data_IF_185817945551
#
_entry.id   IF_185817945551
#
_cell.length_a   1.000
_cell.length_b   1.000
_cell.length_c   1.000
_cell.angle_alpha   90.00
_cell.angle_beta   90.00
_cell.angle_gamma   90.00
#
_symmetry.space_group_name_H-M   'P 1'
#
loop_
_entity.id
_entity.type
_entity.pdbx_description
1 polymer ?
#
# COMPACT_ATOMS: atom_id res chain seq x y z
N UNK A 1 -4.54 6.78 -29.02
CA UNK A 1 -3.99 5.56 -27.81
C UNK A 1 -5.14 5.22 -27.19
N UNK A 2 -5.81 5.54 -26.68
CA UNK A 2 -7.26 4.50 -25.92
C UNK A 2 -7.14 3.37 -26.40
N UNK A 3 -7.88 3.07 -27.65
CA UNK A 3 -8.11 1.84 -28.04
C UNK A 3 -7.34 1.02 -27.87
N UNK A 4 -5.99 1.09 -28.19
CA UNK A 4 -5.13 -0.29 -28.07
C UNK A 4 -4.89 -0.57 -26.20
N UNK A 5 -5.00 0.38 -25.39
CA UNK A 5 -5.22 0.45 -24.13
C UNK A 5 -6.35 -0.40 -23.41
N UNK A 6 -7.31 0.01 -24.02
CA UNK A 6 -8.80 -0.89 -23.54
C UNK A 6 -8.44 -2.07 -24.08
N UNK A 7 -7.84 -3.00 -25.30
CA UNK A 7 -7.95 -3.38 -25.48
C UNK A 7 -6.79 -4.71 -25.06
N UNK A 8 -5.87 -3.92 -24.35
CA UNK A 8 -4.82 -5.14 -23.39
C UNK A 8 -5.17 -5.20 -22.00
N UNK A 9 -6.16 -3.93 -21.55
CA UNK A 9 -7.13 -3.98 -20.38
C UNK A 9 -8.21 -5.26 -20.22
N UNK A 10 -9.06 -4.86 -21.61
CA UNK A 10 -9.70 -6.28 -21.69
C UNK A 10 -8.59 -8.02 -21.87
N UNK A 11 -7.76 -7.83 -22.10
CA UNK A 11 -7.03 -9.32 -22.42
C UNK A 11 -6.56 -9.30 -20.95
N UNK A 12 -6.02 -8.28 -20.19
CA UNK A 12 -5.73 -8.58 -18.64
C UNK A 12 -6.95 -9.02 -17.83
N UNK A 13 -8.28 -9.06 -18.00
CA UNK A 13 -9.10 -9.01 -17.27
C UNK A 13 -9.71 -10.18 -17.52
N UNK A 14 -9.89 -10.32 -19.07
CA UNK A 14 -10.93 -11.60 -19.72
C UNK A 14 -9.94 -13.18 -19.66
N UNK A 15 -8.02 -12.93 -19.48
CA UNK A 15 -7.25 -14.32 -19.77
C UNK A 15 -6.66 -14.11 -18.57
N UNK A 16 -6.52 -13.04 -17.47
CA UNK A 16 -5.38 -13.43 -16.43
C UNK A 16 -6.24 -13.55 -15.00
N UNK A 17 -6.94 -12.30 -15.07
CA UNK A 17 -8.18 -11.84 -14.11
C UNK A 17 -9.65 -12.78 -13.56
N UNK A 18 -10.12 -13.13 -14.66
CA UNK A 18 -11.08 -13.89 -14.86
C UNK A 18 -11.31 -15.15 -15.47
N UNK A 19 -10.20 -15.48 -15.93
CA UNK A 19 -9.69 -17.24 -16.96
C UNK A 19 -10.87 -17.93 -16.92
N UNK A 20 -11.75 -18.69 -17.56
CA UNK A 20 -13.04 -19.20 -17.47
C UNK A 20 -12.54 -20.55 -18.49
N UNK A 21 -11.91 -20.27 -19.27
CA UNK A 21 -11.14 -21.16 -20.56
C UNK A 21 -9.83 -20.34 -20.65
N UNK A 22 -9.09 -21.43 -20.65
CA UNK A 22 -7.58 -20.92 -21.02
C UNK A 22 -7.38 -20.44 -22.38
N UNK A 23 -7.32 -19.00 -22.57
CA UNK A 23 -6.69 -18.34 -23.73
C UNK A 23 -8.37 -17.95 -24.52
N UNK A 24 -9.35 -17.47 -23.93
CA UNK A 24 -10.48 -17.37 -24.43
C UNK A 24 -10.71 -16.08 -23.22
N UNK A 25 -12.01 -15.13 -24.17
CA UNK A 25 -12.25 -14.20 -23.46
C UNK A 25 -13.92 -14.51 -23.46
N UNK A 26 -14.13 -14.54 -22.45
CA UNK A 26 -15.98 -14.55 -21.94
C UNK A 26 -16.32 -13.34 -22.24
N UNK A 27 -17.55 -13.39 -22.88
CA UNK A 27 -18.52 -12.38 -23.41
C UNK A 27 -19.40 -11.21 -22.25
N UNK A 28 -19.42 -11.93 -20.78
CA UNK A 28 -19.39 -11.56 -20.17
C UNK A 28 -18.59 -10.70 -19.03
N UNK A 29 -17.17 -11.04 -19.38
CA UNK A 29 -16.06 -10.02 -19.23
C UNK A 29 -16.13 -8.84 -20.04
N UNK A 30 -16.32 -9.05 -21.67
CA UNK A 30 -16.80 -7.65 -22.60
C UNK A 30 -17.64 -7.12 -21.62
N UNK A 31 -18.90 -7.47 -21.53
CA UNK A 31 -20.02 -6.57 -20.98
C UNK A 31 -19.40 -6.26 -19.65
N UNK A 32 -19.12 -6.62 -18.61
CA UNK A 32 -18.07 -5.99 -17.56
C UNK A 32 -17.04 -4.87 -18.05
N UNK A 33 -16.38 -4.87 -18.97
CA UNK A 33 -15.73 -4.19 -19.40
C UNK A 33 -15.98 -3.08 -19.58
N UNK A 34 -17.25 -2.90 -20.79
CA UNK A 34 -17.78 -1.69 -21.13
C UNK A 34 -18.65 -1.05 -19.74
N UNK A 35 -19.13 -1.75 -18.72
CA UNK A 35 -19.51 -1.10 -17.65
C UNK A 35 -18.48 -0.52 -16.89
N UNK A 36 -17.13 -0.81 -16.56
CA UNK A 36 -15.84 -0.12 -16.19
C UNK A 36 -15.75 0.78 -16.85
N UNK A 37 -15.91 1.44 -18.17
CA UNK A 37 -15.76 2.24 -19.07
C UNK A 37 -17.12 3.70 -18.54
N UNK A 38 -17.99 3.27 -18.03
CA UNK A 38 -19.14 3.67 -17.48
C UNK A 38 -18.94 4.16 -15.95
N UNK A 39 -17.86 3.80 -15.40
CA UNK A 39 -17.71 4.72 -13.89
C UNK A 39 -17.55 3.39 -12.83
N UNK A 40 -18.21 2.16 -13.28
CA UNK A 40 -18.79 1.23 -12.15
C UNK A 40 -17.59 0.90 -11.69
N UNK A 41 -17.43 0.80 -10.32
CA UNK A 41 -16.33 0.00 -9.25
C UNK A 41 -16.11 -1.25 -9.67
N UNK A 42 -15.20 -1.82 -10.05
CA UNK A 42 -14.89 -3.33 -10.23
C UNK A 42 -14.60 -4.21 -8.61
N UNK A 43 -14.09 -3.59 -7.82
CA UNK A 43 -13.82 -3.85 -6.65
C UNK A 43 -14.53 -5.33 -5.96
N UNK A 44 -16.07 -4.24 -5.66
CA UNK A 44 -16.60 -5.81 -5.33
C UNK A 44 -17.17 -7.25 -6.36
N UNK A 45 -17.01 -6.92 -7.13
CA UNK A 45 -16.86 -8.04 -8.31
C UNK A 45 -15.84 -8.46 -8.11
N UNK A 46 -14.30 -8.24 -8.18
CA UNK A 46 -13.12 -8.89 -8.14
C UNK A 46 -13.12 -9.47 -6.85
N UNK A 47 -13.86 -8.54 -5.72
CA UNK A 47 -13.72 -9.58 -4.71
C UNK A 47 -14.26 -10.42 -4.49
N UNK A 48 -15.48 -10.58 -4.93
CA UNK A 48 -16.64 -11.54 -4.89
C UNK A 48 -16.15 -12.91 -5.94
N UNK A 49 -15.47 -12.80 -6.95
CA UNK A 49 -14.82 -13.59 -7.88
C UNK A 49 -13.36 -14.55 -6.93
N UNK A 50 -12.71 -13.56 -6.53
CA UNK A 50 -11.46 -13.60 -5.51
C UNK A 50 -11.70 -14.88 -4.57
N UNK A 51 -12.83 -14.55 -3.66
CA UNK A 51 -13.44 -14.97 -2.56
C UNK A 51 -13.98 -16.61 -3.09
N UNK A 52 -14.54 -16.52 -4.39
CA UNK A 52 -15.21 -18.27 -4.77
C UNK A 52 -14.12 -18.98 -5.33
N UNK A 53 -13.24 -18.36 -5.90
CA UNK A 53 -12.17 -19.45 -6.45
C UNK A 53 -11.64 -20.02 -5.18
N UNK A 54 -11.04 -18.75 -4.31
CA UNK A 54 -10.21 -19.80 -3.04
C UNK A 54 -11.08 -20.50 -2.36
N UNK A 55 -12.65 -20.22 -1.99
CA UNK A 55 -13.28 -21.31 -1.52
C UNK A 55 -13.65 -22.48 -2.46
N UNK A 56 -14.08 -22.63 -3.18
CA UNK A 56 -14.22 -23.81 -4.77
C UNK A 56 -12.86 -24.52 -4.58
N UNK A 57 -11.36 -24.11 -4.37
CA UNK A 57 -10.05 -24.86 -4.50
C UNK A 57 -10.16 -25.69 -3.07
N UNK A 58 -10.82 -24.64 -1.83
CA UNK A 58 -10.43 -25.18 -0.24
C UNK A 58 -11.54 -26.43 -0.54
N UNK A 59 -12.62 -26.18 -1.22
CA UNK A 59 -13.42 -27.49 -1.04
C UNK A 59 -13.35 -28.66 -1.83
N UNK A 60 -12.40 -28.57 -2.85
CA UNK A 60 -12.12 -29.53 -3.83
C UNK A 60 -11.28 -30.86 -3.32
N UNK A 61 -10.39 -30.48 -1.93
CA UNK A 61 -9.39 -31.15 -1.47
C UNK A 61 -7.82 -31.60 -2.19
N UNK A 62 -8.48 -31.66 -3.28
CA UNK A 62 -7.22 -31.18 -4.23
C UNK A 62 -5.77 -30.26 -4.13
N UNK A 63 -5.85 -29.38 -3.42
CA UNK A 63 -4.93 -28.43 -2.84
C UNK A 63 -5.52 -27.80 -1.75
N UNK A 64 -4.57 -27.75 -0.54
CA UNK A 64 -5.02 -27.30 0.74
C UNK A 64 -4.96 -25.85 1.07
N UNK A 65 -6.18 -25.22 0.41
CA UNK A 65 -5.87 -23.67 0.70
C UNK A 65 -6.09 -23.21 2.40
N UNK A 66 -4.68 -23.79 3.24
CA UNK A 66 -4.89 -23.60 4.85
C UNK A 66 -5.15 -21.82 4.61
N UNK A 67 -6.32 -21.56 5.41
CA UNK A 67 -6.81 -20.07 5.50
C UNK A 67 -7.88 -19.37 5.51
N UNK A 68 -8.04 -17.95 5.99
CA UNK A 68 -9.44 -17.39 5.82
C UNK A 68 -9.66 -16.89 4.58
N UNK A 69 -10.25 -17.27 3.85
CA UNK A 69 -10.40 -16.60 2.41
C UNK A 69 -10.65 -14.77 2.72
N UNK A 70 -11.22 -14.50 3.93
CA UNK A 70 -11.39 -12.96 4.19
C UNK A 70 -10.59 -12.18 4.42
N UNK A 71 -9.51 -13.23 4.91
CA UNK A 71 -7.78 -12.07 5.47
C UNK A 71 -7.33 -12.02 4.13
N UNK A 72 -7.51 -12.57 3.13
CA UNK A 72 -6.36 -11.90 1.45
C UNK A 72 -6.49 -10.65 0.77
N UNK A 73 -7.18 -9.48 2.05
CA UNK A 73 -6.99 -8.04 1.21
C UNK A 73 -5.86 -7.73 2.06
N UNK A 74 -4.40 -7.47 1.29
CA UNK A 74 -3.33 -7.07 1.09
C UNK A 74 -2.94 -7.24 2.55
N UNK A 75 -1.96 -8.43 2.18
CA UNK A 75 -1.15 -8.59 3.46
C UNK A 75 0.15 -8.42 2.66
N UNK A 76 0.50 -7.14 2.25
CA UNK A 76 1.90 -6.27 1.86
C UNK A 76 2.81 -6.06 2.49
N UNK A 77 4.05 -6.44 3.04
CA UNK A 77 4.86 -5.64 3.62
C UNK A 77 5.71 -4.26 3.23
N UNK A 78 4.72 -3.17 2.71
CA UNK A 78 4.89 -2.26 2.34
C UNK A 78 5.09 -0.97 3.22
N UNK A 79 5.90 -0.20 4.08
CA UNK A 79 5.40 1.10 4.60
C UNK A 79 4.66 1.82 4.52
N UNK A 80 4.98 3.31 5.61
CA UNK A 80 3.88 4.19 5.39
C UNK A 80 4.30 5.29 4.42
N UNK A 81 3.07 5.28 3.39
CA UNK A 81 3.45 6.39 2.17
C UNK A 81 2.22 7.16 1.97
N UNK A 82 1.80 7.99 3.10
CA UNK A 82 0.67 8.99 2.91
C UNK A 82 1.21 10.43 2.84
N UNK A 83 2.40 11.01 2.54
CA UNK A 83 2.14 12.48 2.18
C UNK A 83 3.12 12.57 0.96
N UNK A 84 3.13 11.80 0.60
CA UNK A 84 3.50 11.94 -0.94
C UNK A 84 2.49 11.48 -2.60
N UNK A 85 2.02 12.37 -3.52
CA UNK A 85 1.10 12.54 -4.85
C UNK A 85 2.05 11.37 -5.80
N UNK A 86 3.30 10.84 -5.36
CA UNK A 86 4.22 10.37 -6.30
C UNK A 86 4.70 8.99 -5.83
N UNK A 87 4.15 8.37 -4.98
CA UNK A 87 4.73 7.15 -4.38
C UNK A 87 3.89 6.03 -5.15
N UNK A 88 4.56 5.10 -6.01
CA UNK A 88 4.19 4.09 -6.38
C UNK A 88 4.39 2.54 -5.85
N UNK A 89 3.50 1.98 -4.78
CA UNK A 89 4.25 1.04 -4.55
C UNK A 89 4.34 -0.57 -5.27
N UNK A 90 3.96 -0.47 -6.50
CA UNK A 90 4.26 -1.47 -7.38
C UNK A 90 6.21 -0.98 -7.81
N UNK A 91 5.84 0.23 -8.06
CA UNK A 91 7.23 0.77 -8.74
C UNK A 91 8.22 0.24 -7.04
N UNK A 92 8.76 0.31 -6.29
CA UNK A 92 8.88 0.38 -5.14
C UNK A 92 9.42 -1.50 -4.51
N UNK A 93 7.70 -2.29 -4.91
CA UNK A 93 8.23 -3.56 -4.70
C UNK A 93 9.15 -4.15 -6.32
N UNK A 94 8.93 -3.66 -7.48
CA UNK A 94 9.75 -4.09 -8.70
C UNK A 94 11.34 -3.49 -8.23
N UNK A 95 11.69 -2.14 -7.49
CA UNK A 95 13.04 -1.82 -7.47
C UNK A 95 13.59 -2.92 -6.43
N UNK A 96 13.06 -3.42 -5.16
CA UNK A 96 13.23 -3.82 -4.12
C UNK A 96 14.47 -4.83 -4.60
N UNK A 97 15.76 -5.25 -4.34
CA UNK A 97 16.16 -6.30 -4.69
C UNK A 97 15.95 -7.44 -4.35
N UNK A 98 15.22 -8.56 -4.92
CA UNK A 98 14.56 -9.59 -4.21
C UNK A 98 15.83 -11.03 -4.27
N UNK A 99 15.84 -11.47 -3.22
CA UNK A 99 16.57 -12.66 -3.10
C UNK A 99 16.78 -13.25 -4.04
N UNK A 100 17.30 -13.71 -5.31
CA UNK A 100 17.86 -14.21 -6.66
C UNK A 100 17.09 -16.07 -6.77
N UNK A 101 16.93 -16.46 -5.56
CA UNK A 101 16.71 -17.96 -5.32
C UNK A 101 16.25 -18.32 -3.69
N UNK A 102 14.72 -17.91 -3.90
CA UNK A 102 13.99 -18.18 -2.67
C UNK A 102 13.73 -19.37 -2.76
N UNK A 103 13.38 -20.90 -2.42
CA UNK A 103 12.95 -21.86 -2.85
C UNK A 103 11.60 -21.97 -2.08
N UNK A 104 10.90 -23.09 -2.72
CA UNK A 104 9.53 -23.03 -2.20
C UNK A 104 9.41 -23.61 -0.98
N UNK A 105 10.77 -24.12 -0.42
CA UNK A 105 10.62 -25.04 1.00
C UNK A 105 10.86 -23.62 1.93
N UNK A 106 11.85 -23.14 1.57
CA UNK A 106 12.08 -21.99 2.25
C UNK A 106 11.01 -21.10 2.45
N UNK A 107 10.32 -20.45 1.67
CA UNK A 107 8.90 -19.67 1.54
C UNK A 107 7.60 -20.63 2.86
N UNK A 108 7.73 -21.74 2.79
CA UNK A 108 6.86 -23.16 3.51
C UNK A 108 7.51 -22.55 4.99
N UNK A 109 8.85 -22.57 5.12
CA UNK A 109 9.64 -22.29 6.49
C UNK A 109 8.99 -21.29 7.48
N UNK A 110 9.34 -19.90 6.24
CA UNK A 110 9.07 -18.70 6.62
C UNK A 110 7.70 -18.38 7.13
N UNK A 111 6.75 -18.92 6.38
CA UNK A 111 5.43 -18.54 6.66
C UNK A 111 4.80 -19.50 7.63
N UNK A 112 5.41 -20.93 8.24
CA UNK A 112 5.20 -21.57 9.34
C UNK A 112 6.20 -20.80 10.61
N UNK A 113 6.72 -20.68 10.34
CA UNK A 113 7.67 -19.69 11.65
C UNK A 113 7.45 -17.80 12.18
N UNK A 114 6.06 -17.48 11.49
CA UNK A 114 5.99 -16.17 11.58
C UNK A 114 5.10 -16.07 12.60
N UNK A 115 5.34 -15.20 13.59
CA UNK A 115 5.05 -14.70 14.81
C UNK A 115 4.10 -13.42 14.39
N UNK A 116 2.63 -13.11 15.54
CA UNK A 116 2.34 -12.20 15.40
C UNK A 116 2.04 -11.26 15.63
N UNK A 117 3.78 -11.01 16.11
CA UNK A 117 4.72 -9.48 15.48
C UNK A 117 5.01 -9.37 14.42
N UNK A 118 5.18 -10.51 13.41
CA UNK A 118 6.29 -10.48 11.98
C UNK A 118 5.18 -9.61 11.36
N UNK A 119 3.72 -9.85 11.63
CA UNK A 119 2.71 -9.42 10.53
C UNK A 119 2.18 -8.21 10.96
N UNK A 120 2.82 -7.20 10.10
CA UNK A 120 1.98 -5.90 10.25
C UNK A 120 0.54 -5.93 9.43
N UNK A 121 -0.52 -6.16 10.67
CA UNK A 121 -1.91 -6.40 10.26
C UNK A 121 -3.12 -5.32 9.64
N UNK A 122 -2.28 -3.73 10.22
CA UNK A 122 -2.81 -2.56 9.58
C UNK A 122 -1.56 -2.30 8.00
N UNK A 123 -2.75 -1.99 6.99
CA UNK A 123 -1.81 -1.63 5.84
C UNK A 123 -1.64 0.00 6.14
N UNK A 124 -0.91 0.29 6.24
CA UNK A 124 -0.36 1.88 6.92
C UNK A 124 -0.97 2.73 6.04
N UNK A 125 -1.09 2.82 5.00
CA UNK A 125 -1.98 4.26 4.05
C UNK A 125 -3.43 3.86 4.12
N UNK A 126 -3.84 2.89 5.33
CA UNK A 126 -5.17 3.26 5.23
C UNK A 126 -5.48 3.90 6.74
N UNK A 127 -6.68 4.73 6.13
CA UNK A 127 -6.82 5.88 7.56
C UNK A 127 -8.28 5.43 8.01
N UNK A 128 -7.97 5.71 9.59
CA UNK A 128 -9.68 5.23 10.29
C UNK A 128 -10.66 5.67 9.42
N UNK A 129 -11.66 4.61 9.37
CA UNK A 129 -12.80 4.69 7.74
C UNK A 129 -13.95 4.28 8.84
N UNK A 130 -15.07 4.04 7.85
CA UNK A 130 -16.61 4.11 7.88
C UNK A 130 -16.64 2.86 7.62
N UNK A 131 -16.51 1.95 8.48
CA UNK A 131 -16.31 0.35 7.60
C UNK A 131 -18.00 -0.33 7.47
N UNK A 132 -18.54 -0.42 6.12
CA UNK A 132 -19.22 -1.08 5.55
C UNK A 132 -19.31 -2.83 6.07
N UNK A 133 -20.16 -2.97 7.50
CA UNK A 133 -20.10 -4.44 7.92
C UNK A 133 -20.95 -5.18 7.83
N UNK A 134 -22.45 -4.60 7.80
CA UNK A 134 -23.19 -5.34 7.53
C UNK A 134 -24.54 -4.88 7.13
N UNK A 135 -25.50 -5.41 6.00
CA UNK A 135 -26.08 -4.98 4.64
C UNK A 135 -27.55 -5.70 5.01
N UNK A 136 -29.06 -5.50 5.02
CA UNK A 136 -30.17 -5.31 5.03
C UNK A 136 -30.12 -6.32 6.82
N UNK A 137 -30.26 -7.71 6.90
CA UNK A 137 -30.38 -7.91 8.35
C UNK A 137 -29.04 -9.16 8.42
N UNK A 138 -28.35 -8.92 7.68
CA UNK A 138 -27.38 -10.03 7.14
C UNK A 138 -25.69 -9.48 8.31
N UNK A 139 -25.41 -10.54 8.81
CA UNK A 139 -23.80 -9.89 9.40
C UNK A 139 -22.96 -9.55 8.52
N UNK A 140 -22.96 -9.29 7.48
CA UNK A 140 -22.06 -9.72 6.09
C UNK A 140 -22.16 -8.47 5.48
N UNK A 141 -21.59 -8.54 4.32
CA UNK A 141 -22.11 -8.17 2.69
C UNK A 141 -22.28 -8.75 1.96
N UNK A 142 -23.22 -9.39 1.00
CA UNK A 142 -23.32 -9.71 -0.24
C UNK A 142 -22.49 -9.48 -1.76
N UNK A 143 -22.02 -9.63 -1.83
CA UNK A 143 -20.84 -9.30 -3.39
C UNK A 143 -21.32 -10.30 -4.39
N UNK A 144 -21.68 -9.46 -5.36
CA UNK A 144 -22.00 -10.60 -7.04
C UNK A 144 -20.90 -10.48 -7.41
N UNK A 145 -20.17 -11.91 -7.81
CA UNK A 145 -19.29 -11.22 -9.04
C UNK A 145 -19.75 -11.64 -10.49
N UNK A 146 -19.19 -12.35 -11.24
CA UNK A 146 -19.07 -12.56 -12.63
C UNK A 146 -20.14 -13.73 -12.67
N UNK A 147 -20.44 -15.16 -11.72
CA UNK A 147 -20.86 -16.15 -12.11
C UNK A 147 -21.39 -16.29 -10.87
N UNK A 148 -21.97 -15.50 -9.88
CA UNK A 148 -22.26 -15.82 -8.88
C UNK A 148 -22.16 -14.80 -7.38
N UNK A 149 -23.02 -15.11 -6.01
CA UNK A 149 -22.33 -14.16 -4.89
C UNK A 149 -21.77 -15.07 -4.44
N UNK A 150 -21.16 -13.88 -3.18
CA UNK A 150 -20.73 -14.56 -1.73
C UNK A 150 -20.83 -13.35 -0.91
N UNK A 151 -20.71 -13.88 0.72
CA UNK A 151 -20.62 -12.64 1.67
C UNK A 151 -19.13 -12.56 1.81
N UNK A 152 -19.11 -11.60 2.51
CA UNK A 152 -17.72 -10.68 2.89
C UNK A 152 -18.09 -9.80 4.08
N UNK A 153 -17.73 -11.09 5.01
CA UNK A 153 -17.82 -10.93 6.68
C UNK A 153 -16.33 -9.63 7.07
N UNK A 154 -16.64 -8.47 6.56
CA UNK A 154 -15.75 -7.49 7.39
C UNK A 154 -15.31 -7.52 8.78
N UNK A 155 -16.29 -7.56 9.96
CA UNK A 155 -15.82 -7.76 11.56
C UNK A 155 -14.89 -9.31 11.29
N UNK A 156 -14.48 -9.83 10.41
CA UNK A 156 -13.85 -11.38 10.88
C UNK A 156 -12.10 -10.59 10.75
N UNK A 157 -11.69 -9.43 9.84
CA UNK A 157 -10.60 -8.63 9.73
C UNK A 157 -10.40 -6.92 10.12
N UNK A 158 -11.36 -6.85 11.42
CA UNK A 158 -10.71 -5.63 12.14
C UNK A 158 -9.67 -4.85 12.19
N UNK A 159 -8.95 -5.88 12.45
CA UNK A 159 -7.31 -5.35 12.48
C UNK A 159 -6.78 -4.27 11.46
N UNK A 160 -6.87 -4.85 10.66
CA UNK A 160 -6.67 -4.23 8.88
C UNK A 160 -7.17 -2.75 9.02
N UNK A 161 -7.81 -2.56 9.64
CA UNK A 161 -8.68 -1.03 9.70
C UNK A 161 -8.50 -0.64 10.82
N UNK A 162 -7.62 -0.77 11.72
CA UNK A 162 -6.95 -0.01 13.25
C UNK A 162 -8.06 -0.12 14.06
N UNK A 163 -8.86 -1.02 14.04
CA UNK A 163 -9.70 -1.54 14.88
C UNK A 163 -9.68 -2.92 15.91
N UNK A 164 -10.34 -2.82 17.59
CA UNK A 164 -9.95 -3.48 18.20
C UNK A 164 -10.82 -5.25 17.84
N UNK A 165 -10.32 -6.50 17.58
CA UNK A 165 -11.09 -7.60 16.80
C UNK A 165 -11.33 -8.35 18.21
N UNK A 166 -13.02 -8.35 18.08
CA UNK A 166 -13.83 -8.98 18.47
C UNK A 166 -14.28 -10.40 17.90
N UNK A 167 -14.84 -11.08 18.71
CA UNK A 167 -15.81 -12.68 17.98
C UNK A 167 -16.59 -11.59 17.20
N UNK A 168 -16.30 -12.31 15.58
CA UNK A 168 -17.42 -11.79 14.68
C UNK A 168 -18.44 -12.68 14.39
N UNK A 169 -19.20 -12.13 14.04
CA UNK A 169 -20.83 -13.11 13.78
C UNK A 169 -20.43 -13.41 12.40
N UNK A 170 -20.23 -14.83 12.27
CA UNK A 170 -20.27 -15.32 10.66
C UNK A 170 -21.71 -16.76 10.62
N UNK A 171 -22.74 -16.16 11.58
CA UNK A 171 -23.61 -17.21 11.17
C UNK A 171 -24.68 -16.91 9.95
N UNK A 172 -24.55 -18.22 9.20
CA UNK A 172 -24.95 -17.85 7.34
C UNK A 172 -24.48 -17.36 6.34
N UNK A 173 -22.97 -17.05 6.84
CA UNK A 173 -21.87 -16.81 5.57
C UNK A 173 -21.52 -17.79 5.20
N UNK A 174 -21.56 -19.05 5.75
CA UNK A 174 -21.23 -20.08 4.81
C UNK A 174 -22.31 -20.69 3.55
N UNK A 175 -23.57 -20.58 3.54
CA UNK A 175 -24.52 -20.08 2.71
C UNK A 175 -25.04 -19.17 1.98
N UNK A 176 -24.30 -17.88 2.31
CA UNK A 176 -24.57 -17.00 1.06
C UNK A 176 -23.98 -17.16 0.00
N UNK A 177 -23.01 -18.29 -0.53
CA UNK A 177 -22.26 -18.24 -1.63
C UNK A 177 -23.65 -18.80 -2.30
N UNK A 178 -23.22 -19.02 -3.70
CA UNK A 178 -24.26 -19.33 -4.80
C UNK A 178 -23.48 -19.46 -6.24
N UNK A 179 -24.20 -19.48 -7.61
CA UNK A 179 -23.54 -19.64 -8.78
C UNK A 179 -24.66 -18.76 -9.64
N UNK A 180 -24.52 -18.24 -10.58
CA UNK A 180 -25.59 -17.64 -11.11
C UNK A 180 -26.17 -19.11 -12.38
N UNK A 181 -25.75 -20.36 -12.17
CA UNK A 181 -26.06 -21.45 -12.50
C UNK A 181 -26.79 -22.65 -11.75
N UNK A 182 -26.88 -21.95 -10.49
CA UNK A 182 -27.62 -22.98 -9.28
C UNK A 182 -29.39 -22.30 -9.13
N UNK A 183 -29.91 -23.01 -8.36
CA UNK A 183 -31.55 -23.14 -8.81
C UNK A 183 -31.84 -21.91 -7.66
N UNK A 184 -32.81 -21.18 -8.26
CA UNK A 184 -33.28 -19.91 -7.42
C UNK A 184 -32.20 -19.27 -7.39
N UNK A 185 -31.01 -18.49 -8.63
CA UNK A 185 -30.29 -17.42 -8.65
C UNK A 185 -31.19 -16.09 -8.65
N UNK A 186 -31.34 -15.87 -9.02
CA UNK A 186 -31.96 -15.24 -9.84
C UNK A 186 -33.34 -14.37 -8.49
N UNK A 187 -33.82 -14.96 -7.70
CA UNK A 187 -34.18 -15.03 -6.39
C UNK A 187 -33.35 -14.03 -5.26
N UNK A 188 -31.74 -15.09 -4.93
CA UNK A 188 -30.97 -14.43 -4.38
C UNK A 188 -30.60 -13.02 -5.05
N UNK A 189 -30.21 -12.88 -5.69
CA UNK A 189 -29.28 -11.73 -6.82
C UNK A 189 -30.66 -10.59 -6.68
N UNK A 190 -31.88 -10.45 -6.95
CA UNK A 190 -33.00 -9.63 -6.19
C UNK A 190 -33.13 -9.26 -4.68
N UNK A 191 -32.91 -10.57 -4.11
CA UNK A 191 -33.28 -10.20 -2.72
C UNK A 191 -31.82 -9.11 -2.00
N UNK A 192 -30.23 -10.05 -2.43
CA UNK A 192 -29.16 -9.02 -2.56
C UNK A 192 -29.48 -7.69 -2.96
N UNK A 193 -29.93 -7.22 -4.15
CA UNK A 193 -30.14 -6.22 -4.49
C UNK A 193 -31.49 -5.47 -3.89
N UNK A 194 -31.65 -5.74 -3.35
CA UNK A 194 -32.75 -5.41 -1.87
C UNK A 194 -32.65 -4.84 -0.86
N UNK A 195 -31.56 -5.95 -0.38
CA UNK A 195 -31.06 -5.61 0.78
C UNK A 195 -29.86 -4.75 0.94
N UNK A 196 -28.71 -4.26 -0.54
CA UNK A 196 -28.00 -3.11 -0.53
C UNK A 196 -28.75 -1.81 0.01
N UNK A 197 -30.21 -2.12 -0.26
CA UNK A 197 -31.03 -0.74 0.35
C UNK A 197 -30.98 0.12 1.55
N UNK A 198 -30.34 -0.83 2.74
CA UNK A 198 -30.20 -0.79 4.24
C UNK A 198 -29.07 -1.11 4.52
N UNK A 199 -27.86 -0.16 4.67
CA UNK A 199 -26.45 -0.30 4.81
C UNK A 199 -26.36 0.18 5.91
N UNK A 200 -25.62 -0.70 6.57
CA UNK A 200 -24.97 -0.56 7.72
C UNK A 200 -23.67 -0.53 8.00
N UNK A 201 -23.07 0.60 8.40
CA UNK A 201 -21.61 1.56 8.78
C UNK A 201 -21.52 1.82 10.56
N UNK A 202 -20.38 1.08 10.54
CA UNK A 202 -19.44 1.78 12.13
C UNK A 202 -18.45 2.84 11.81
N UNK A 203 -18.20 3.09 12.57
CA UNK A 203 -16.77 4.61 12.70
C UNK A 203 -16.29 3.88 13.18
N UNK A 204 -15.12 3.14 12.74
CA UNK A 204 -13.41 2.79 13.66
C UNK A 204 -13.20 3.46 14.61
N UNK A 205 -13.08 3.61 15.34
CA UNK A 205 -12.54 4.58 16.47
C UNK A 205 -10.99 3.88 16.73
N UNK A 206 -9.97 4.70 16.51
CA UNK A 206 -8.84 4.62 16.56
C UNK A 206 -8.38 3.60 18.09
N UNK A 207 -8.41 2.55 18.13
CA UNK A 207 -7.83 1.51 19.07
C UNK A 207 -6.29 0.95 18.55
N UNK A 208 -5.74 1.36 20.17
CA UNK A 208 -4.07 0.07 19.61
C UNK A 208 -4.63 -1.22 19.14
N UNK A 209 -3.82 -1.92 18.19
CA UNK A 209 -3.79 -3.38 17.87
C UNK A 209 -4.09 -4.00 18.75
N UNK A 210 -5.47 -4.50 19.19
CA UNK A 210 -5.80 -5.51 20.54
C UNK A 210 -6.89 -6.19 20.08
N UNK A 211 -6.90 -7.18 20.98
CA UNK A 211 -8.12 -8.34 21.08
C UNK A 211 -8.98 -8.10 22.29
N UNK A 212 -9.78 -8.31 21.58
CA UNK A 212 -10.90 -8.72 23.18
C UNK A 212 -10.27 -10.30 23.78
N UNK A 213 -10.32 -10.38 25.19
CA UNK A 213 -9.61 -12.01 25.72
C UNK A 213 -10.59 -13.10 25.05
N UNK A 214 -11.74 -12.82 24.76
CA UNK A 214 -13.02 -13.91 24.38
C UNK A 214 -12.20 -14.09 22.71
N UNK A 215 -12.18 -13.15 22.20
CA UNK A 215 -11.51 -13.47 20.50
C UNK A 215 -10.07 -14.49 20.17
N UNK A 216 -8.94 -14.07 21.61
CA UNK A 216 -8.07 -14.52 22.11
C UNK A 216 -8.58 -16.12 22.13
N UNK A 217 -9.22 -16.25 23.49
CA UNK A 217 -9.53 -17.55 23.72
C UNK A 217 -10.35 -18.37 22.37
N UNK A 218 -11.40 -17.67 21.79
CA UNK A 218 -11.96 -18.63 20.05
C UNK A 218 -11.42 -18.44 19.49
N UNK A 219 -9.81 -17.84 18.82
CA UNK A 219 -9.18 -18.28 17.88
C UNK A 219 -8.53 -19.25 18.33
N UNK A 220 -7.84 -19.55 20.22
CA UNK A 220 -6.62 -20.56 20.33
C UNK A 220 -7.65 -22.10 20.01
N UNK A 221 -8.83 -22.24 20.31
CA UNK A 221 -9.71 -23.56 20.33
C UNK A 221 -10.04 -23.64 19.10
N UNK A 222 -9.80 -22.69 17.89
CA UNK A 222 -9.87 -23.57 16.39
C UNK A 222 -8.64 -23.41 15.73
N UNK A 223 -7.36 -22.68 16.24
CA UNK A 223 -6.04 -23.41 16.05
C UNK A 223 -5.69 -24.86 16.47
N UNK A 224 -6.12 -25.02 17.48
CA UNK A 224 -5.75 -26.41 17.80
C UNK A 224 -6.47 -27.33 17.49
N UNK A 225 -7.51 -27.72 16.21
CA UNK A 225 -8.46 -28.26 15.39
C UNK A 225 -7.30 -28.34 13.71
N UNK A 226 -6.60 -27.73 13.85
CA UNK A 226 -6.07 -27.53 12.09
C UNK A 226 -4.55 -27.97 12.43
N UNK A 227 -3.76 -29.63 12.88
CA UNK A 227 -2.98 -30.31 13.14
C UNK A 227 -2.04 -30.16 11.81
N UNK A 228 -1.09 -29.10 12.05
CA UNK A 228 0.05 -29.11 10.46
C UNK A 228 1.34 -30.02 11.10
N UNK A 229 1.77 -30.31 10.83
CA UNK A 229 3.54 -30.88 11.23
C UNK A 229 4.00 -29.97 11.49
N UNK A 230 4.99 -29.90 12.22
CA UNK A 230 6.20 -29.16 12.37
C UNK A 230 7.70 -29.80 11.75
N UNK A 231 8.23 -29.13 10.69
CA UNK A 231 9.78 -29.39 10.23
C UNK A 231 10.75 -29.04 10.99
N UNK A 232 11.39 -29.36 11.74
CA UNK A 232 12.91 -28.40 12.24
C UNK A 232 13.55 -28.22 11.32
N UNK A 233 13.53 -26.49 10.88
CA UNK A 233 14.52 -25.78 9.93
C UNK A 233 14.64 -24.75 10.51
N UNK A 234 15.71 -24.40 11.00
CA UNK A 234 16.33 -22.99 11.51
C UNK A 234 15.91 -21.95 10.77
N UNK A 235 15.27 -20.93 11.36
CA UNK A 235 14.56 -19.97 10.81
C UNK A 235 15.55 -18.20 10.57
N UNK A 236 15.76 -18.23 9.26
CA UNK A 236 16.58 -16.94 9.46
C UNK A 236 15.42 -15.65 8.00
N UNK A 237 14.80 -15.09 8.70
CA UNK A 237 13.71 -14.38 7.93
C UNK A 237 14.65 -13.40 6.68
N UNK A 238 14.54 -13.48 5.40
CA UNK A 238 15.48 -12.83 4.56
C UNK A 238 15.24 -11.27 4.29
N UNK A 239 14.05 -11.16 4.57
CA UNK A 239 13.51 -9.73 4.91
C UNK A 239 13.87 -9.22 6.43
N UNK A 240 14.77 -9.42 7.21
CA UNK A 240 15.20 -9.19 8.36
C UNK A 240 16.48 -8.22 8.09
N UNK A 241 16.01 -7.27 7.07
CA UNK A 241 16.83 -6.29 7.01
C UNK A 241 16.32 -5.13 8.19
N UNK A 242 16.72 -4.38 9.08
CA UNK A 242 16.57 -3.68 10.07
C UNK A 242 15.58 -2.85 9.44
N UNK A 243 14.08 -2.34 9.54
CA UNK A 243 13.33 -1.40 8.60
C UNK A 243 13.72 -0.48 9.04
N UNK A 244 13.98 0.39 8.13
CA UNK A 244 14.58 2.07 8.26
C UNK A 244 13.44 2.65 9.45
N UNK A 245 13.95 3.12 10.54
CA UNK A 245 12.70 3.80 11.21
C UNK A 245 11.91 4.89 10.50
N UNK A 246 10.80 4.82 11.42
CA UNK A 246 9.62 5.75 10.87
C UNK A 246 10.29 7.55 10.45
N UNK A 247 11.34 7.67 11.30
CA UNK A 247 12.41 8.82 11.59
C UNK A 247 13.46 9.19 10.17
N UNK A 248 14.00 7.83 9.97
CA UNK A 248 14.87 7.89 8.83
C UNK A 248 13.90 7.20 7.41
N UNK A 249 13.00 7.25 6.82
CA UNK A 249 12.48 7.16 6.14
C UNK A 249 11.42 8.54 5.55
N UNK A 250 10.88 9.27 7.23
CA UNK A 250 10.43 10.39 6.77
C UNK A 250 11.46 11.01 6.50
N UNK A 251 12.82 11.45 6.73
CA UNK A 251 14.02 12.14 6.68
C UNK A 251 14.23 12.42 4.38
N UNK A 252 13.94 10.36 3.80
CA UNK A 252 14.43 10.40 2.75
C UNK A 252 13.05 10.99 1.93
N UNK A 253 12.44 11.02 2.04
CA UNK A 253 10.61 12.09 1.79
C UNK A 253 11.44 13.24 1.66
N UNK A 254 11.73 13.80 2.81
CA UNK A 254 11.51 15.39 3.21
C UNK A 254 12.71 15.81 2.39
N UNK A 255 14.06 15.31 2.11
CA UNK A 255 14.98 15.71 1.30
C UNK A 255 15.00 15.50 -0.20
N UNK A 256 14.20 14.31 -0.78
CA UNK A 256 13.58 14.25 -1.95
C UNK A 256 12.28 15.71 -2.62
N UNK A 257 11.32 15.75 -1.35
CA UNK A 257 10.31 16.82 -1.98
C UNK A 257 11.00 18.51 -1.63
N UNK A 258 11.98 18.86 -0.55
CA UNK A 258 12.70 19.95 -0.77
C UNK A 258 13.75 19.66 -1.92
N UNK A 259 14.27 18.81 -2.35
CA UNK A 259 15.40 19.23 -3.76
C UNK A 259 14.25 19.04 -4.75
N UNK A 260 13.07 18.57 -4.46
CA UNK A 260 12.02 18.78 -5.66
C UNK A 260 11.37 20.37 -5.69
N UNK A 261 11.31 20.94 -4.47
CA UNK A 261 10.47 22.14 -4.35
C UNK A 261 11.63 23.44 -4.32
N UNK A 262 13.03 23.15 -4.42
CA UNK A 262 14.14 23.86 -5.04
C UNK A 262 14.09 23.69 -6.53
N UNK A 263 13.82 22.72 -7.05
CA UNK A 263 13.61 22.83 -8.75
C UNK A 263 11.89 23.79 -8.93
N UNK A 264 11.41 23.78 -8.43
CA UNK A 264 10.28 24.08 -9.17
C UNK A 264 10.36 25.92 -8.86
N UNK A 265 11.16 26.44 -7.48
CA UNK A 265 11.40 27.49 -7.36
C UNK A 265 12.30 27.96 -8.47
N UNK A 266 13.30 27.28 -8.71
CA UNK A 266 14.45 27.92 -9.50
C UNK A 266 13.52 28.32 -11.15
N UNK A 267 12.70 27.11 -11.24
CA UNK A 267 12.05 27.42 -12.69
C UNK A 267 11.19 28.52 -12.54
N UNK A 268 10.47 28.64 -11.59
CA UNK A 268 9.33 29.96 -11.58
C UNK A 268 9.89 31.10 -11.53
N UNK A 269 11.42 31.41 -11.17
CA UNK A 269 12.88 32.59 -11.17
C UNK A 269 13.01 32.75 -12.39
N UNK A 270 13.04 32.00 -13.04
CA UNK A 270 13.67 31.75 -14.73
C UNK A 270 12.43 32.43 -15.77
N UNK A 271 11.44 32.36 -15.16
CA UNK A 271 9.54 32.13 -15.88
C UNK A 271 9.51 33.87 -15.57
N UNK A 272 9.79 34.40 -14.11
CA UNK A 272 9.87 35.50 -13.98
C UNK A 272 10.81 36.41 -14.66
N UNK A 273 11.96 36.28 -14.60
CA UNK A 273 12.96 36.78 -15.35
C UNK A 273 12.34 37.20 -16.89
N UNK A 274 11.77 36.17 -18.02
CA UNK A 274 11.15 36.29 -19.13
C UNK A 274 10.12 36.83 -19.27
N UNK A 275 8.98 37.30 -18.38
CA UNK A 275 7.82 37.72 -18.20
C UNK A 275 8.44 39.32 -18.38
N UNK A 276 9.68 39.28 -17.17
CA UNK A 276 10.21 40.90 -16.71
C UNK A 276 10.37 41.36 -17.70
N UNK A 277 11.36 40.53 -18.97
CA UNK A 277 11.86 40.84 -20.18
C UNK A 277 10.28 41.12 -21.28
N UNK A 278 9.56 40.81 -21.30
CA UNK A 278 8.43 40.47 -22.20
C UNK A 278 8.04 41.99 -21.95
N UNK A 279 7.63 42.09 -20.71
CA UNK A 279 6.92 43.45 -20.05
C UNK A 279 7.65 44.44 -20.73
N UNK A 280 9.04 44.09 -20.78
CA UNK A 280 9.57 45.78 -21.12
C UNK A 280 9.97 45.80 -22.69
N UNK A 281 9.58 44.62 -23.76
CA UNK A 281 9.47 44.45 -24.70
C UNK A 281 8.19 45.32 -24.80
N UNK A 282 7.22 44.86 -24.77
CA UNK A 282 5.94 45.75 -25.08
C UNK A 282 5.66 46.53 -24.17
N UNK A 283 6.33 47.27 -23.50
CA UNK A 283 6.14 48.53 -22.99
C UNK A 283 6.97 49.42 -24.29
N UNK A 284 8.01 48.66 -24.51
CA UNK A 284 8.86 49.57 -25.86
C UNK A 284 7.84 49.79 -27.12
N UNK A 285 6.90 48.56 -26.79
CA UNK A 285 6.00 48.67 -28.23
C UNK A 285 5.22 50.20 -28.02
N UNK A 286 4.60 49.76 -26.90
CA UNK A 286 3.35 50.49 -26.18
C UNK A 286 4.20 51.97 -26.57
N UNK A 287 5.63 52.64 -26.36
CA UNK A 287 5.60 53.64 -26.29
C UNK A 287 6.38 54.12 -27.46
N UNK A 288 6.41 53.43 -28.40
CA UNK A 288 6.42 53.70 -29.91
C UNK A 288 5.00 53.87 -30.77
N UNK A 289 4.11 52.74 -30.09
CA UNK A 289 2.89 53.29 -30.47
C UNK A 289 1.79 54.63 -30.28
N UNK A 290 2.35 54.81 -28.98
CA UNK A 290 1.87 56.25 -29.04
C UNK A 290 2.07 56.95 -30.14
N UNK A 291 2.70 57.25 -31.07
CA UNK A 291 2.31 58.90 -32.31
C UNK A 291 1.14 58.10 -33.12
N UNK A 292 0.15 57.05 -32.64
CA UNK A 292 -1.82 56.82 -33.62
C UNK A 292 -2.25 57.48 -32.17
N UNK A 293 -3.02 58.41 -32.48
CA UNK A 293 -4.26 58.72 -31.15
C UNK A 293 -5.15 57.56 -30.25
N UNK A 294 -4.53 57.62 -29.25
CA UNK A 294 -5.45 57.51 -27.91
C UNK A 294 -5.51 58.43 -27.51
N UNK A 295 -6.73 58.69 -26.98
CA UNK A 295 -7.24 59.76 -25.85
C UNK A 295 -6.34 60.01 -24.38
N UNK A 296 -6.18 60.95 -24.10
CA UNK A 296 -5.05 61.52 -22.65
C UNK A 296 -6.05 60.82 -21.64
N UNK A 297 -7.56 60.53 -21.25
CA UNK A 297 -8.45 60.05 -20.57
C UNK A 297 -8.18 58.49 -20.37
N UNK A 298 -7.75 57.96 -21.46
CA UNK A 298 -7.98 56.54 -21.74
C UNK A 298 -6.48 56.03 -21.19
N UNK A 299 -5.32 56.73 -21.57
CA UNK A 299 -4.13 56.56 -21.16
C UNK A 299 -3.76 56.65 -19.72
N UNK A 300 -4.84 57.69 -18.82
CA UNK A 300 -4.70 57.72 -17.38
C UNK A 300 -5.78 56.29 -16.94
N UNK A 301 -6.62 55.70 -17.23
CA UNK A 301 -7.64 54.48 -16.85
C UNK A 301 -6.93 53.81 -16.91
N UNK A 302 -5.99 53.38 -18.62
CA UNK A 302 -5.35 51.78 -18.76
C UNK A 302 -4.18 52.14 -17.48
N UNK A 303 -3.10 52.73 -17.22
CA UNK A 303 -1.99 53.37 -16.01
C UNK A 303 -3.06 52.85 -14.65
N UNK A 304 -4.12 53.85 -14.36
CA UNK A 304 -4.41 53.17 -13.29
C UNK A 304 -4.63 51.92 -12.98
N UNK A 305 -5.44 51.18 -13.83
CA UNK A 305 -5.86 49.60 -13.99
C UNK A 305 -4.14 49.32 -13.63
N UNK A 306 -3.26 49.19 -14.60
CA UNK A 306 -1.97 48.63 -14.30
C UNK A 306 -1.53 48.79 -12.88
N UNK A 307 -1.41 49.96 -12.36
CA UNK A 307 -1.31 49.96 -11.25
C UNK A 307 -1.83 49.68 -9.99
N UNK A 308 -3.00 49.08 -10.46
CA UNK A 308 -4.05 48.57 -9.12
C UNK A 308 -3.75 47.32 -9.21
N UNK A 309 -3.49 46.56 -10.51
CA UNK A 309 -2.71 45.26 -10.94
C UNK A 309 -1.66 45.11 -10.14
N UNK A 310 -0.42 45.79 -10.38
CA UNK A 310 0.76 46.08 -9.61
C UNK A 310 0.45 45.75 -7.99
N UNK A 311 -0.12 46.52 -7.00
CA UNK A 311 -0.14 46.79 -6.22
C UNK A 311 -0.88 44.76 -5.73
N UNK A 312 -2.22 44.83 -6.21
CA UNK A 312 -2.31 43.55 -6.46
C UNK A 312 -1.35 42.28 -6.08
N UNK A 313 -0.85 42.02 -7.24
CA UNK A 313 0.25 41.34 -7.44
C UNK A 313 1.56 41.24 -6.25
N UNK A 314 1.75 42.92 -5.88
CA UNK A 314 2.93 42.79 -4.53
C UNK A 314 2.22 42.29 -3.60
N UNK A 315 0.93 42.38 -3.12
CA UNK A 315 0.30 41.94 -1.66
C UNK A 315 0.00 40.34 -2.00
N UNK A 316 -0.50 39.90 -2.91
CA UNK A 316 0.01 38.39 -3.03
C UNK A 316 1.83 38.03 -3.07
N UNK A 317 2.66 38.42 -3.79
CA UNK A 317 4.31 37.63 -4.01
C UNK A 317 4.14 37.91 -2.35
N UNK A 318 3.92 39.03 -1.26
CA UNK A 318 4.39 39.33 -0.06
C UNK A 318 2.77 37.94 0.68
N UNK A 319 2.42 37.60 0.47
CA UNK A 319 2.16 36.01 1.32
C UNK A 319 1.86 35.11 0.78
N UNK A 320 3.00 34.88 -0.08
CA UNK A 320 3.34 33.78 -0.39
C UNK A 320 5.23 33.70 -0.06
N UNK A 321 5.90 34.78 0.33
CA UNK A 321 6.93 35.21 1.23
C UNK A 321 7.04 34.95 2.32
N UNK A 322 5.80 35.54 3.01
CA UNK A 322 4.90 35.57 4.86
C UNK A 322 5.43 33.90 4.88
N UNK A 323 4.14 32.78 3.79
CA UNK A 323 4.16 31.20 4.01
C UNK A 323 5.33 30.71 4.16
N UNK A 324 6.35 31.37 2.45
CA UNK A 324 7.83 30.21 2.78
C UNK A 324 8.66 30.72 3.68
N UNK A 325 8.82 32.02 4.47
CA UNK A 325 9.50 32.31 5.87
C UNK A 325 9.04 31.24 6.82
N UNK A 326 7.50 31.18 6.74
CA UNK A 326 6.95 29.88 7.86
C UNK A 326 7.79 28.55 7.63
N UNK A 327 7.12 28.23 6.62
CA UNK A 327 7.50 26.95 6.22
C UNK A 327 9.32 26.68 6.81
N UNK A 328 10.12 27.42 5.87
CA UNK A 328 11.85 27.92 6.14
C UNK A 328 12.02 27.63 8.00
N UNK A 329 11.21 28.25 8.88
CA UNK A 329 11.64 28.25 9.80
C UNK A 329 11.23 26.75 10.61
N UNK A 330 9.95 25.76 10.35
CA UNK A 330 9.68 24.99 11.10
C UNK A 330 10.88 23.86 10.01
N UNK A 331 11.04 23.76 8.97
CA UNK A 331 12.27 22.85 8.51
C UNK A 331 13.40 23.18 8.93
N UNK A 332 13.83 24.30 9.62
CA UNK A 332 15.54 24.70 10.32
C UNK A 332 15.08 23.33 11.32
N UNK A 333 14.21 23.93 12.11
CA UNK A 333 13.65 23.01 13.62
C UNK A 333 13.55 21.48 13.22
N UNK A 334 13.41 20.94 12.24
CA UNK A 334 13.48 19.24 11.69
C UNK A 334 14.92 18.86 11.63
N UNK A 335 15.20 19.43 11.09
CA UNK A 335 16.89 19.58 10.65
C UNK A 335 17.67 19.39 12.07
N UNK A 336 17.53 20.40 12.83
CA UNK A 336 18.14 20.39 13.98
C UNK A 336 17.21 18.82 15.18
N UNK A 337 16.59 18.57 14.89
CA UNK A 337 15.92 17.56 15.66
C UNK A 337 16.63 16.14 15.17
N UNK A 338 16.53 16.19 13.75
CA UNK A 338 17.34 15.25 13.08
C UNK A 338 18.75 14.93 13.10
N UNK A 339 19.54 15.76 13.45
CA UNK A 339 21.04 15.90 13.14
C UNK A 339 21.27 15.19 14.71
N UNK A 340 20.93 15.86 15.62
CA UNK A 340 20.61 15.00 17.23
C UNK A 340 20.41 13.95 17.20
N UNK A 341 19.70 13.54 16.46
CA UNK A 341 19.33 11.85 16.24
C UNK A 341 20.63 10.89 15.29
N UNK A 342 20.77 11.92 14.36
CA UNK A 342 21.98 11.14 13.19
C UNK A 342 23.12 11.07 14.13
N UNK A 343 23.95 12.15 15.09
CA UNK A 343 24.84 11.55 15.60
C UNK A 343 24.98 10.44 17.19
N UNK A 344 23.64 10.34 17.67
CA UNK A 344 23.69 9.09 18.61
C UNK A 344 23.27 8.06 17.88
N UNK A 345 22.77 7.67 16.23
CA UNK A 345 22.87 6.48 15.37
C UNK A 345 24.34 5.83 15.30
N UNK A 346 24.93 7.50 14.59
CA UNK A 346 26.32 6.53 14.60
C UNK A 346 27.47 6.62 15.55
N UNK A 347 27.36 6.63 16.51
CA UNK A 347 27.76 6.41 17.96
C UNK A 347 27.60 4.90 18.69
N UNK A 348 26.06 4.68 18.22
CA UNK A 348 26.09 3.09 18.72
C UNK A 348 26.51 2.28 17.61
N UNK A 349 26.25 2.93 15.97
CA UNK A 349 26.81 1.83 15.49
C UNK A 349 28.50 1.61 14.79
N UNK A 350 29.18 2.39 15.66
CA UNK A 350 30.49 2.07 15.73
C UNK A 350 30.95 1.08 16.88
N UNK A 351 29.68 1.24 17.95
CA UNK A 351 29.71 0.15 19.41
C UNK A 351 29.68 -0.91 18.83
N UNK A 352 28.29 -1.37 17.71
CA UNK A 352 28.41 -2.99 17.51
C UNK A 352 29.24 -3.27 16.50
N UNK A 353 29.56 -2.44 15.41
CA UNK A 353 31.53 -2.79 14.87
C UNK A 353 32.28 -3.32 15.72
N UNK A 354 32.94 -2.86 16.26
CA UNK A 354 33.62 -3.19 17.31
C UNK A 354 33.67 -4.58 18.25
N UNK A 355 32.06 -4.64 18.39
CA UNK A 355 31.82 -6.01 19.08
C UNK A 355 31.46 -6.78 17.81
N UNK A 356 31.45 -6.82 16.78
CA UNK A 356 31.34 -7.93 15.90
C UNK A 356 32.65 -8.63 15.39
N UNK A 357 34.12 -7.67 15.10
CA UNK A 357 35.02 -7.83 14.51
C UNK A 357 35.40 -8.72 16.17
N UNK A 358 35.30 -8.40 17.31
CA UNK A 358 35.63 -9.01 18.49
C UNK A 358 35.04 -10.75 18.30
N UNK A 359 33.87 -10.81 17.64
CA UNK A 359 33.46 -11.99 17.37
C UNK A 359 33.98 -12.86 16.31
N UNK A 360 34.30 -11.83 15.17
CA UNK A 360 34.97 -12.82 14.20
C UNK A 360 36.44 -13.42 14.41
N UNK A 361 37.26 -12.56 15.57
CA UNK A 361 38.82 -13.00 15.74
C UNK A 361 38.33 -14.10 16.57
N UNK A 362 37.35 -14.76 17.76
CA UNK A 362 37.03 -15.85 18.27
C UNK A 362 36.44 -17.17 17.75
N UNK A 363 36.13 -16.57 16.40
CA UNK A 363 34.86 -17.71 15.35
C UNK A 363 36.27 -18.21 14.70
N UNK A 364 37.17 -17.34 14.17
CA UNK A 364 38.32 -17.91 13.00
C UNK A 364 39.25 -18.31 14.20
N UNK A 365 39.78 -18.23 15.27
CA UNK A 365 40.19 -19.32 16.39
C UNK A 365 39.95 -20.40 16.94
N UNK A 366 38.30 -21.02 16.71
CA UNK A 366 37.78 -22.19 16.90
C UNK A 366 38.16 -23.21 15.55
N UNK A 367 37.28 -22.24 14.32
CA UNK A 367 37.22 -23.10 12.94
C UNK A 367 38.16 -24.20 12.91
N UNK A 368 39.70 -24.01 12.95
CA UNK A 368 40.61 -24.71 13.10
C UNK A 368 40.62 -26.04 13.89
N UNK A 369 39.74 -25.53 14.90
CA UNK A 369 40.63 -27.01 15.71
C UNK A 369 39.49 -27.81 15.82
N UNK A 370 38.24 -27.58 15.10
CA UNK A 370 37.09 -28.21 14.89
C UNK A 370 37.29 -29.15 13.68
N UNK A 371 37.51 -27.90 12.24
CA UNK A 371 38.11 -28.72 11.72
C UNK A 371 39.23 -30.22 12.02
N UNK A 372 40.27 -29.95 12.94
CA UNK A 372 40.95 -30.73 13.58
C UNK A 372 40.46 -32.21 14.14
N UNK A 373 39.45 -31.71 14.79
CA UNK A 373 38.34 -32.78 15.85
C UNK A 373 37.60 -33.97 14.57
N UNK A 374 36.72 -33.02 13.84
CA UNK A 374 36.22 -33.65 12.66
C UNK A 374 36.83 -34.09 11.42
N UNK A 375 38.32 -34.08 11.40
CA UNK A 375 39.01 -35.05 10.80
C UNK A 375 39.92 -36.20 11.49
N UNK A 376 39.83 -36.12 13.10
CA UNK A 376 40.18 -37.38 13.92
C UNK A 376 39.19 -38.23 14.23
N UNK A 377 38.00 -37.56 13.85
CA UNK A 377 36.65 -38.73 14.23
C UNK A 377 36.60 -39.50 12.61
N UNK A 378 36.20 -39.05 11.16
CA UNK A 378 36.44 -39.51 10.70
C UNK A 378 37.79 -40.70 9.91
N UNK A 379 38.88 -40.80 10.21
CA UNK A 379 39.89 -41.18 10.57
C UNK A 379 39.94 -42.49 11.31
N UNK A 380 38.74 -41.86 12.68
CA UNK A 380 38.40 -43.58 13.37
C UNK A 380 36.86 -44.05 12.51
N UNK A 381 36.19 -43.89 12.18
CA UNK A 381 35.40 -44.25 11.23
C UNK A 381 36.38 -45.51 10.33
N UNK A 382 36.78 -44.70 9.23
CA UNK A 382 37.49 -45.44 8.07
C UNK A 382 38.05 -46.78 8.07
N UNK A 383 38.80 -46.51 10.00
CA UNK A 383 39.68 -47.73 10.63
C UNK A 383 38.77 -49.13 10.91
N UNK A 384 37.24 -48.39 11.01
CA UNK A 384 36.27 -49.72 11.99
C UNK A 384 35.10 -50.03 10.93
N UNK A 385 35.55 -49.96 9.47
CA UNK A 385 35.00 -50.22 8.50
C UNK A 385 35.47 -51.75 7.37
#
# INVERSE_FOLDING_TARGET
MLKRVNLFALAIYGLIVFPKVLGHIEVTIVDFFERLKQGINPVPTILAETFKSLSSYRKKREGHFIGCVQLLNKVERTPFHMFSKAFDPLQAYLEKKWPKEVTKQHWVSVFQNLHAEDVTWRAPWIPPSVLLYKVGNQDWVPLLGLWGGVGYALLMVQRQFSSRQFIPTTGGLAQSEFAFTGEGYMKRVRDTAKSWKKIHLMELALYADTLTQDYYIWRKQRVNSQQVSSTNYSFQNPFSEEMPSELEMARQEFEHEKAKMLRDLSALQEENYQLKIDVQIERSRIEKNSGLGKSQAEWKEELNNIKGGMEFWKGKARKEEEKAAWAMKELRKKSIEYETVSAKLMTSRSEHQELRERIQDLEDMLQPRQQQLDALLKALEEKNS
#
